data_IF_328161378697
#
_entry.id   IF_328161378697
#
_cell.length_a   1.000
_cell.length_b   1.000
_cell.length_c   1.000
_cell.angle_alpha   90.00
_cell.angle_beta   90.00
_cell.angle_gamma   90.00
#
_symmetry.space_group_name_H-M   'P 1'
#
loop_
_entity.id
_entity.type
_entity.pdbx_description
1 polymer ?
#
# COMPACT_ATOMS: atom_id res chain seq x y z
N UNK A 1 10.84 -5.42 -45.13
CA UNK A 1 10.85 -4.67 -44.28
C UNK A 1 12.46 -4.05 -44.37
N UNK A 2 12.52 -2.80 -44.50
CA UNK A 2 13.92 -2.43 -44.78
C UNK A 2 14.27 -1.88 -42.95
N UNK A 3 15.56 -2.47 -42.85
CA UNK A 3 16.35 -1.78 -41.48
C UNK A 3 17.04 -0.90 -41.51
N UNK A 4 17.16 -0.44 -43.00
CA UNK A 4 17.83 1.22 -42.75
C UNK A 4 16.99 1.91 -42.55
N UNK A 5 15.13 2.12 -42.75
CA UNK A 5 14.36 3.12 -42.36
C UNK A 5 13.82 3.13 -40.68
N UNK A 6 14.27 2.30 -39.94
CA UNK A 6 14.30 1.69 -38.62
C UNK A 6 15.33 2.46 -37.88
N UNK A 7 16.68 2.81 -38.54
CA UNK A 7 17.30 3.50 -38.15
C UNK A 7 17.70 4.68 -38.10
N UNK A 8 17.17 5.20 -39.29
CA UNK A 8 17.00 6.63 -39.74
C UNK A 8 15.93 7.49 -38.81
N UNK A 9 14.86 6.82 -37.87
CA UNK A 9 14.33 7.35 -36.80
C UNK A 9 14.75 7.64 -35.55
N UNK A 10 15.73 7.21 -35.08
CA UNK A 10 16.83 7.17 -34.17
C UNK A 10 17.66 8.50 -33.99
N UNK A 11 17.25 9.42 -34.08
CA UNK A 11 18.41 10.52 -33.97
C UNK A 11 18.10 10.93 -32.25
N UNK A 12 19.16 11.60 -31.71
CA UNK A 12 20.03 10.95 -30.58
C UNK A 12 19.56 11.60 -29.31
N UNK A 13 18.91 10.94 -28.55
CA UNK A 13 18.15 11.13 -27.31
C UNK A 13 19.69 10.93 -26.17
N UNK A 14 20.54 10.97 -26.39
CA UNK A 14 22.09 10.28 -26.18
C UNK A 14 22.41 11.51 -25.62
N UNK A 15 21.86 12.63 -25.21
CA UNK A 15 22.96 13.44 -23.90
C UNK A 15 22.80 12.83 -22.97
N UNK A 16 23.59 12.09 -22.65
CA UNK A 16 23.61 11.55 -21.01
C UNK A 16 24.18 12.93 -20.45
N UNK A 17 22.92 13.15 -19.33
CA UNK A 17 23.73 14.27 -18.22
C UNK A 17 25.14 14.53 -18.38
N UNK A 18 25.78 16.01 -18.88
CA UNK A 18 27.29 15.56 -18.28
C UNK A 18 27.74 15.14 -16.85
N UNK A 19 27.64 14.32 -16.24
CA UNK A 19 28.09 14.30 -14.91
C UNK A 19 28.97 15.65 -14.05
N UNK A 20 28.36 15.62 -13.32
CA UNK A 20 28.91 16.70 -12.40
C UNK A 20 29.91 15.90 -11.69
N UNK A 21 31.41 16.74 -10.80
CA UNK A 21 32.23 16.68 -10.32
C UNK A 21 31.86 15.62 -8.95
N UNK A 22 30.88 15.87 -8.53
CA UNK A 22 29.77 15.37 -7.64
C UNK A 22 29.59 14.06 -8.04
N UNK A 23 28.95 13.69 -9.00
CA UNK A 23 28.88 12.34 -9.34
C UNK A 23 30.51 11.56 -9.98
N UNK A 24 30.78 12.05 -10.87
CA UNK A 24 32.14 11.23 -10.39
C UNK A 24 33.18 11.18 -9.32
N UNK A 25 32.91 12.00 -8.46
CA UNK A 25 34.05 11.93 -7.21
C UNK A 25 32.79 10.32 -6.30
N UNK A 26 31.71 10.28 -6.19
CA UNK A 26 30.27 9.22 -5.75
C UNK A 26 30.72 8.03 -6.97
N UNK A 27 31.03 7.98 -7.83
CA UNK A 27 31.19 6.81 -8.86
C UNK A 27 33.00 6.35 -8.48
N UNK A 28 33.59 7.35 -8.39
CA UNK A 28 35.18 6.62 -7.57
C UNK A 28 35.05 6.67 -6.60
N UNK A 29 34.37 6.84 -5.72
CA UNK A 29 34.14 5.96 -3.83
C UNK A 29 33.87 4.95 -4.50
N UNK A 30 32.75 4.71 -5.03
CA UNK A 30 31.93 3.37 -5.18
C UNK A 30 33.04 2.12 -6.08
N UNK A 31 33.80 2.63 -6.73
CA UNK A 31 34.71 1.57 -8.13
C UNK A 31 35.85 1.61 -7.11
N UNK A 32 36.24 2.43 -6.20
CA UNK A 32 37.63 2.51 -5.06
C UNK A 32 37.42 1.00 -4.14
N UNK A 33 36.11 0.23 -3.86
CA UNK A 33 36.32 -1.04 -3.35
C UNK A 33 37.51 -1.99 -3.60
N UNK A 34 38.61 -2.03 -2.72
CA UNK A 34 39.43 -2.81 -3.12
C UNK A 34 38.73 -4.16 -3.39
N UNK A 35 39.04 -5.04 -4.27
CA UNK A 35 38.98 -6.36 -4.57
C UNK A 35 40.19 -7.19 -3.64
N UNK A 36 39.54 -7.39 -2.36
CA UNK A 36 40.68 -8.28 -1.56
C UNK A 36 41.49 -9.58 -2.66
N UNK A 37 42.03 -9.66 -3.03
CA UNK A 37 42.99 -10.18 -4.00
C UNK A 37 44.42 -10.76 -3.33
N UNK A 38 44.31 -12.20 -2.72
CA UNK A 38 45.66 -12.10 -2.41
C UNK A 38 45.61 -12.58 -0.99
N UNK A 39 45.03 -14.48 -0.58
CA UNK A 39 45.46 -14.89 0.34
C UNK A 39 47.37 -14.98 0.81
N UNK A 40 47.70 -14.42 1.83
CA UNK A 40 49.01 -14.31 1.95
C UNK A 40 49.33 -15.93 2.74
N UNK A 41 50.59 -16.63 2.22
CA UNK A 41 50.60 -17.89 2.40
C UNK A 41 51.01 -17.80 3.95
N UNK A 42 51.21 -18.88 4.86
CA UNK A 42 51.87 -18.84 6.20
C UNK A 42 53.07 -19.10 6.10
N UNK A 43 54.49 -19.13 6.02
CA UNK A 43 55.91 -19.21 6.83
C UNK A 43 55.62 -19.35 7.80
N UNK A 44 56.15 -20.98 8.45
CA UNK A 44 56.64 -21.19 9.86
C UNK A 44 57.42 -20.81 10.10
N UNK A 45 57.97 -21.03 11.33
CA UNK A 45 58.55 -19.46 12.67
C UNK A 45 60.20 -19.93 12.86
N UNK A 46 60.62 -18.69 12.54
CA UNK A 46 62.23 -18.74 13.09
C UNK A 46 62.60 -17.90 14.04
N UNK A 47 62.53 -18.77 14.77
CA UNK A 47 63.13 -18.32 16.57
C UNK A 47 64.30 -16.63 16.87
N UNK A 48 63.09 -15.69 17.02
CA UNK A 48 64.09 -14.65 18.26
C UNK A 48 63.76 -14.54 19.20
N UNK A 49 64.55 -14.59 19.45
CA UNK A 49 64.37 -14.15 21.79
C UNK A 49 64.50 -12.81 21.92
N UNK A 50 63.48 -12.01 22.23
CA UNK A 50 63.30 -10.80 23.13
C UNK A 50 61.96 -10.28 23.13
N UNK A 51 61.13 -10.24 23.92
CA UNK A 51 61.14 -9.75 25.18
C UNK A 51 60.09 -8.74 25.30
N UNK A 52 58.65 -8.42 26.24
CA UNK A 52 57.61 -7.86 26.45
C UNK A 52 56.79 -7.54 26.37
N UNK A 53 55.85 -7.92 27.30
CA UNK A 53 54.41 -8.44 27.51
C UNK A 53 53.37 -7.11 27.61
N UNK A 54 52.20 -7.77 27.47
CA UNK A 54 51.13 -6.40 28.26
C UNK A 54 50.11 -5.46 26.50
N UNK A 55 49.81 -6.22 25.96
CA UNK A 55 48.67 -5.81 24.93
C UNK A 55 47.40 -6.66 24.73
N UNK A 56 47.50 -8.19 25.37
CA UNK A 56 46.11 -9.03 25.53
C UNK A 56 45.22 -8.91 26.29
N UNK A 57 44.71 -7.32 26.94
CA UNK A 57 43.85 -6.82 28.02
C UNK A 57 42.94 -6.36 27.13
N UNK A 58 43.28 -5.60 26.16
CA UNK A 58 41.83 -4.31 25.77
C UNK A 58 41.34 -5.62 24.30
N UNK A 59 42.11 -6.73 23.88
CA UNK A 59 41.00 -7.22 23.03
C UNK A 59 39.28 -7.96 23.20
N UNK A 60 39.83 -8.34 24.51
CA UNK A 60 38.62 -9.06 25.34
C UNK A 60 37.12 -8.35 25.78
N UNK A 61 37.90 -6.90 26.50
CA UNK A 61 36.39 -6.01 26.61
C UNK A 61 35.95 -5.34 25.14
N UNK A 62 36.70 -5.34 24.13
CA UNK A 62 36.03 -4.79 23.28
C UNK A 62 34.98 -5.90 22.27
N UNK A 63 35.42 -7.27 22.54
CA UNK A 63 34.35 -7.85 22.10
C UNK A 63 33.32 -7.87 22.96
N UNK A 64 33.40 -8.20 24.35
CA UNK A 64 32.49 -8.16 25.48
C UNK A 64 31.43 -6.69 25.47
N UNK A 65 31.96 -5.46 25.12
CA UNK A 65 31.63 -4.29 24.50
C UNK A 65 30.38 -4.76 23.75
N UNK A 66 30.48 -5.11 22.29
CA UNK A 66 29.98 -5.19 21.44
C UNK A 66 28.58 -5.88 21.68
N UNK A 67 28.04 -6.70 22.89
CA UNK A 67 27.13 -7.11 22.63
C UNK A 67 26.28 -6.46 23.83
N UNK A 68 26.57 -5.53 24.68
CA UNK A 68 25.86 -4.35 25.02
C UNK A 68 25.23 -3.18 24.75
N UNK A 69 25.84 -2.96 23.30
CA UNK A 69 25.40 -1.67 22.95
C UNK A 69 24.85 -1.96 21.02
N UNK A 70 23.65 -2.34 20.70
CA UNK A 70 23.46 -2.23 19.25
C UNK A 70 23.47 -0.84 18.73
N UNK A 71 24.44 -0.89 17.98
CA UNK A 71 24.08 0.51 17.13
C UNK A 71 25.70 1.12 17.34
N UNK A 72 26.70 0.92 18.22
CA UNK A 72 28.11 1.90 18.32
C UNK A 72 28.71 1.73 17.27
N UNK A 73 28.68 0.32 16.63
CA UNK A 73 29.72 -0.12 15.24
C UNK A 73 29.44 -0.54 14.24
N UNK A 74 28.12 -0.72 14.27
CA UNK A 74 27.43 -0.26 12.19
C UNK A 74 27.88 -2.19 12.21
N UNK A 75 28.04 -3.03 12.95
CA UNK A 75 28.61 -4.91 12.74
C UNK A 75 27.68 -5.52 13.45
N UNK A 76 26.66 -5.19 13.93
CA UNK A 76 25.95 -5.77 14.50
C UNK A 76 24.55 -6.41 13.29
N UNK A 77 23.40 -7.02 13.17
CA UNK A 77 22.99 -7.29 12.21
C UNK A 77 22.09 -6.05 12.03
N UNK A 78 21.85 -5.22 10.71
CA UNK A 78 20.90 -4.19 11.09
C UNK A 78 19.37 -4.73 10.89
N UNK A 79 19.06 -4.16 11.81
CA UNK A 79 17.59 -4.16 12.98
C UNK A 79 17.08 -4.41 11.57
N UNK A 80 16.01 -5.18 11.13
CA UNK A 80 15.69 -5.47 10.01
C UNK A 80 14.62 -4.34 9.75
N UNK A 81 14.62 -3.37 8.81
CA UNK A 81 14.15 -2.43 8.41
C UNK A 81 12.53 -2.60 8.81
N UNK A 82 12.08 -1.46 9.86
CA UNK A 82 10.64 -1.76 10.26
C UNK A 82 9.66 -1.69 9.29
N UNK A 83 8.67 -2.44 9.07
CA UNK A 83 7.73 -2.07 8.15
C UNK A 83 6.40 -1.11 8.84
N UNK A 84 6.39 -0.82 10.13
CA UNK A 84 5.85 0.08 10.81
C UNK A 84 6.67 0.61 11.50
N UNK A 85 6.67 1.78 11.79
CA UNK A 85 6.71 3.32 12.50
C UNK A 85 5.87 3.33 13.90
N UNK A 86 6.11 3.00 15.19
CA UNK A 86 5.03 2.51 16.10
C UNK A 86 5.86 3.60 17.67
N UNK A 87 5.30 4.70 17.93
CA UNK A 87 5.71 6.24 18.62
C UNK A 87 4.41 6.02 19.59
N UNK A 88 4.62 5.63 20.84
CA UNK A 88 4.31 6.82 21.79
C UNK A 88 3.67 7.88 21.60
N UNK A 89 2.64 8.70 21.75
CA UNK A 89 2.53 9.82 21.74
C UNK A 89 1.28 9.89 22.29
N UNK A 90 1.39 10.74 23.93
CA UNK A 90 0.54 10.98 24.96
C UNK A 90 0.02 9.59 25.28
N UNK A 91 -1.80 9.33 25.28
CA UNK A 91 -2.24 8.14 25.31
C UNK A 91 -2.50 7.05 24.42
N UNK A 92 -1.71 7.52 23.34
CA UNK A 92 -2.16 6.99 21.71
C UNK A 92 -0.70 6.01 21.71
N UNK A 93 -0.75 5.11 20.69
CA UNK A 93 0.24 4.30 20.16
C UNK A 93 -0.29 5.17 18.57
N UNK A 94 0.63 5.63 18.20
CA UNK A 94 1.12 6.24 16.43
C UNK A 94 1.45 5.12 15.96
N UNK A 95 1.13 4.44 15.55
CA UNK A 95 1.33 3.78 13.82
C UNK A 95 1.49 3.86 12.79
N UNK A 96 2.56 4.14 11.85
CA UNK A 96 3.07 4.98 10.78
C UNK A 96 3.27 3.38 9.50
N UNK A 97 2.74 2.82 8.94
CA UNK A 97 3.33 2.45 7.71
C UNK A 97 4.46 2.55 7.16
N UNK A 98 5.49 2.08 7.11
CA UNK A 98 6.53 2.75 6.21
C UNK A 98 6.85 2.03 5.04
N UNK A 99 6.42 0.42 5.02
CA UNK A 99 6.99 -0.04 3.57
C UNK A 99 5.15 -0.70 3.85
N UNK A 100 4.33 -0.89 2.10
CA UNK A 100 3.46 -0.96 2.35
C UNK A 100 2.96 -2.14 1.87
N UNK A 101 4.42 -2.72 1.55
CA UNK A 101 4.58 -4.33 0.67
C UNK A 101 6.01 -5.11 1.30
N UNK A 102 5.68 -5.14 2.89
CA UNK A 102 6.27 -5.81 3.59
C UNK A 102 5.65 -6.73 3.56
N UNK A 103 5.99 -7.94 4.27
CA UNK A 103 5.39 -9.64 4.26
C UNK A 103 4.17 -9.20 5.99
N UNK A 104 3.26 -9.38 5.58
CA UNK A 104 1.67 -9.12 6.32
C UNK A 104 2.46 -9.76 7.64
N UNK A 105 3.10 -10.75 7.92
CA UNK A 105 3.35 -11.33 9.20
C UNK A 105 4.71 -10.36 10.16
N UNK A 106 5.11 -9.90 8.93
CA UNK A 106 6.28 -8.83 9.93
C UNK A 106 5.25 -7.72 10.55
N UNK A 107 4.36 -6.76 9.95
CA UNK A 107 3.51 -6.04 10.92
C UNK A 107 2.78 -6.76 11.72
N UNK A 108 2.57 -8.13 11.57
CA UNK A 108 1.56 -8.92 12.74
C UNK A 108 2.69 -9.17 14.15
N UNK A 109 3.74 -9.39 13.40
CA UNK A 109 4.41 -9.51 14.64
C UNK A 109 4.87 -7.81 15.15
N UNK A 110 5.06 -7.46 14.72
CA UNK A 110 5.62 -5.67 14.93
C UNK A 110 4.48 -5.15 16.17
N UNK A 111 3.05 -5.25 15.95
CA UNK A 111 1.99 -4.89 16.48
C UNK A 111 1.85 -5.84 17.81
N UNK A 112 1.85 -7.02 17.64
CA UNK A 112 1.49 -8.24 18.84
C UNK A 112 3.49 -7.82 19.90
N UNK A 113 4.23 -7.50 19.44
CA UNK A 113 5.66 -7.38 19.73
C UNK A 113 5.18 -5.79 20.97
N UNK A 114 4.14 -5.17 20.88
CA UNK A 114 3.41 -4.20 21.60
C UNK A 114 2.19 -4.12 22.22
N UNK A 115 1.78 -5.70 22.35
CA UNK A 115 0.48 -6.26 23.31
C UNK A 115 -0.56 -5.85 22.53
N UNK A 116 -0.19 -5.72 21.11
CA UNK A 116 -1.75 -5.46 20.18
C UNK A 116 -2.33 -6.36 19.59
N UNK A 117 -3.11 -6.74 20.20
CA UNK A 117 -3.93 -7.67 19.00
C UNK A 117 -4.02 -7.70 18.17
N UNK A 118 -3.78 -7.17 16.76
CA UNK A 118 -4.62 -6.17 15.62
C UNK A 118 -4.00 -6.87 14.14
N UNK A 119 -4.34 -7.21 13.63
CA UNK A 119 -4.17 -7.72 12.09
C UNK A 119 -4.23 -6.62 11.15
N UNK A 120 -2.73 -6.55 10.10
CA UNK A 120 -3.12 -5.94 9.14
C UNK A 120 -3.44 -6.82 7.28
N UNK A 121 -4.46 -6.45 6.59
CA UNK A 121 -4.50 -7.44 5.33
C UNK A 121 -4.53 -6.34 3.75
N UNK A 122 -3.90 -6.59 3.16
CA UNK A 122 -3.65 -6.28 2.08
C UNK A 122 -4.84 -6.60 1.10
N UNK A 123 -5.43 -4.95 0.54
CA UNK A 123 -6.64 -5.57 -0.22
C UNK A 123 -6.58 -5.19 -1.28
N UNK A 124 -7.07 -5.52 -2.84
CA UNK A 124 -7.17 -5.10 -4.14
C UNK A 124 -8.03 -3.98 -3.94
N UNK A 125 -7.62 -2.73 -4.08
CA UNK A 125 -8.37 -1.26 -4.54
C UNK A 125 -8.04 -0.27 -5.82
N UNK A 126 -9.01 0.30 -6.14
CA UNK A 126 -8.59 1.49 -6.57
C UNK A 126 -7.46 2.50 -6.46
N UNK A 127 -6.43 2.78 -8.13
CA UNK A 127 -5.76 3.57 -7.69
C UNK A 127 -5.44 4.72 -6.46
N UNK A 128 -6.75 5.34 -6.46
CA UNK A 128 -6.97 6.63 -5.61
C UNK A 128 -7.15 6.34 -4.35
N UNK A 129 -7.14 5.01 -3.76
CA UNK A 129 -7.39 4.38 -2.61
C UNK A 129 -6.36 3.48 -2.43
N UNK A 130 -5.05 3.19 -3.15
CA UNK A 130 -4.27 2.68 -2.19
C UNK A 130 -3.49 3.28 -1.17
N UNK A 131 -3.08 2.62 0.08
CA UNK A 131 -2.52 3.14 1.18
C UNK A 131 -3.69 3.57 2.29
N UNK A 132 -4.92 3.85 1.47
CA UNK A 132 -5.88 4.12 2.41
C UNK A 132 -6.46 3.31 3.63
N UNK A 133 -6.42 3.25 4.98
CA UNK A 133 -6.07 2.49 5.94
C UNK A 133 -7.94 2.11 6.10
N UNK A 134 -8.59 0.95 6.08
CA UNK A 134 -9.98 1.09 6.81
C UNK A 134 -10.02 -0.10 8.01
N UNK A 135 -10.57 -0.12 8.88
CA UNK A 135 -10.37 -0.70 9.97
C UNK A 135 -11.63 -1.22 10.80
N UNK A 136 -11.79 -2.49 10.60
CA UNK A 136 -12.89 -3.35 11.34
C UNK A 136 -12.47 -3.18 12.58
N UNK A 137 -12.55 -2.27 13.55
CA UNK A 137 -13.24 -2.66 15.39
C UNK A 137 -14.36 -3.37 15.12
N UNK A 138 -14.26 -4.84 16.05
CA UNK A 138 -15.64 -5.10 16.33
C UNK A 138 -16.24 -3.94 17.56
N UNK A 139 -15.88 -3.16 18.40
CA UNK A 139 -16.07 -2.10 18.72
C UNK A 139 -16.78 -1.15 18.47
N UNK A 140 -16.87 -0.79 17.57
CA UNK A 140 -17.44 -0.33 16.00
C UNK A 140 -19.08 -0.51 16.26
N UNK A 141 -18.85 -2.17 16.12
CA UNK A 141 -20.56 -2.85 15.48
C UNK A 141 -21.72 -1.88 16.56
N UNK A 142 -22.61 -1.49 15.75
CA UNK A 142 -24.00 -1.08 15.83
C UNK A 142 -23.91 0.60 16.42
N UNK A 143 -22.65 1.55 16.11
CA UNK A 143 -22.60 2.47 16.84
C UNK A 143 -22.86 3.49 15.40
N UNK A 144 -23.20 4.84 15.75
CA UNK A 144 -23.45 5.51 14.74
C UNK A 144 -22.39 6.24 14.44
N UNK A 145 -22.22 7.09 13.26
CA UNK A 145 -20.64 7.98 13.22
C UNK A 145 -20.43 9.22 14.41
N UNK A 146 -21.38 9.64 14.95
CA UNK A 146 -21.13 10.04 15.30
C UNK A 146 -20.41 9.91 16.88
N UNK A 147 -21.38 8.82 17.38
CA UNK A 147 -20.80 8.06 18.94
C UNK A 147 -19.34 7.58 18.04
N UNK A 148 -18.99 7.12 17.53
CA UNK A 148 -17.64 7.05 16.68
C UNK A 148 -16.39 7.45 17.02
N UNK A 149 -16.96 9.31 16.47
CA UNK A 149 -16.15 9.79 16.85
C UNK A 149 -15.96 10.47 18.25
N UNK A 150 -16.95 10.49 19.11
CA UNK A 150 -17.04 10.51 20.53
C UNK A 150 -16.26 9.71 21.60
N UNK A 151 -15.67 8.83 20.75
CA UNK A 151 -15.25 7.29 21.49
C UNK A 151 -13.77 7.69 21.56
N UNK A 152 -13.00 7.55 22.77
CA UNK A 152 -11.83 7.63 22.91
C UNK A 152 -10.77 6.43 22.95
N UNK A 153 -11.62 5.48 23.09
CA UNK A 153 -10.83 3.71 22.89
C UNK A 153 -10.83 3.53 21.97
N UNK A 154 -11.36 3.89 20.90
CA UNK A 154 -11.10 3.00 19.64
C UNK A 154 -10.21 3.53 19.02
N UNK A 155 -10.00 2.64 17.81
CA UNK A 155 -8.44 2.95 16.69
C UNK A 155 -9.31 3.79 15.84
N UNK A 156 -8.69 4.56 15.43
CA UNK A 156 -8.86 5.52 14.61
C UNK A 156 -7.62 5.86 13.59
N UNK A 157 -8.55 6.63 12.44
CA UNK A 157 -7.49 6.85 11.43
C UNK A 157 -6.79 8.37 11.44
N UNK A 158 -5.16 8.47 10.99
CA UNK A 158 -5.20 9.85 10.83
C UNK A 158 -5.49 10.42 9.36
N UNK A 159 -6.63 11.32 9.85
CA UNK A 159 -6.91 12.33 8.56
C UNK A 159 -5.51 12.93 7.96
N UNK A 160 -5.99 13.13 6.84
CA UNK A 160 -5.25 13.95 5.73
C UNK A 160 -4.83 14.86 6.06
N UNK A 161 -3.93 16.06 5.96
CA UNK A 161 -4.55 17.74 5.40
C UNK A 161 -3.97 16.81 3.95
N UNK A 162 -5.10 18.02 2.75
CA UNK A 162 -5.38 17.72 1.87
C UNK A 162 -4.46 17.65 0.36
N UNK A 163 -3.07 17.51 0.90
CA UNK A 163 -1.92 17.48 -0.29
C UNK A 163 -1.59 16.56 0.34
N UNK A 164 -1.22 15.42 -0.48
CA UNK A 164 0.06 14.43 -1.09
C UNK A 164 0.45 14.44 -2.16
N UNK A 165 1.15 15.23 -2.38
CA UNK A 165 2.65 15.43 -3.34
C UNK A 165 3.68 15.07 -3.09
N UNK A 166 4.16 13.79 -2.62
CA UNK A 166 5.27 13.67 -2.34
C UNK A 166 5.29 11.73 -3.05
N UNK A 167 6.38 11.59 -3.93
CA UNK A 167 6.73 10.32 -4.78
C UNK A 167 7.07 9.62 -3.34
N UNK A 168 6.16 8.30 -2.46
CA UNK A 168 6.56 7.56 -0.99
C UNK A 168 5.14 7.43 -0.53
N UNK A 169 4.19 8.28 -0.38
CA UNK A 169 2.82 7.72 0.25
C UNK A 169 2.64 8.61 1.19
N UNK A 170 1.05 9.06 0.85
CA UNK A 170 0.36 9.89 2.11
C UNK A 170 0.55 8.99 3.22
N UNK A 171 0.25 9.47 4.43
CA UNK A 171 1.16 8.69 5.53
C UNK A 171 0.08 7.92 6.05
N UNK A 172 -0.07 6.59 6.04
CA UNK A 172 -0.96 5.96 6.02
C UNK A 172 -0.57 5.23 7.72
N UNK A 173 -1.72 5.92 8.78
CA UNK A 173 -1.73 6.19 9.86
C UNK A 173 -2.63 5.88 10.76
N UNK A 174 -2.47 4.77 12.13
CA UNK A 174 -3.43 4.76 13.07
C UNK A 174 -3.10 5.27 14.38
N UNK A 175 -4.09 5.85 15.00
CA UNK A 175 -3.98 6.04 16.45
C UNK A 175 -4.90 5.18 17.36
N UNK A 176 -3.95 4.42 18.22
CA UNK A 176 -4.41 3.34 18.93
C UNK A 176 -4.49 3.81 20.36
N UNK A 177 -5.28 3.62 21.21
CA UNK A 177 -5.23 3.80 22.34
C UNK A 177 -4.21 3.18 23.15
N UNK A 178 -3.41 3.67 24.51
CA UNK A 178 -2.53 2.85 25.57
C UNK A 178 -3.71 1.63 25.92
N UNK A 179 -2.82 0.49 26.13
CA UNK A 179 -3.98 -0.53 27.19
C UNK A 179 -5.08 -0.93 26.09
N UNK A 180 -5.24 -0.58 25.04
CA UNK A 180 -6.22 -1.50 23.57
C UNK A 180 -6.78 -2.88 24.04
N UNK A 181 -7.19 -3.48 24.53
CA UNK A 181 -7.35 -5.02 24.50
C UNK A 181 -7.98 -5.70 23.48
N UNK A 182 -8.42 -4.63 22.71
CA UNK A 182 -9.85 -5.36 21.48
C UNK A 182 -8.91 -6.23 20.89
N UNK A 183 -9.58 -6.59 19.44
CA UNK A 183 -9.37 -7.22 18.53
C UNK A 183 -9.07 -6.17 17.40
N UNK A 184 -8.81 -5.87 16.12
CA UNK A 184 -8.97 -4.95 14.96
C UNK A 184 -8.16 -5.94 13.76
N UNK A 185 -9.29 -5.36 12.79
CA UNK A 185 -8.22 -5.99 11.15
C UNK A 185 -8.09 -4.73 10.98
N UNK A 186 -7.43 -4.21 10.34
CA UNK A 186 -7.11 -3.46 9.36
C UNK A 186 -6.98 -4.19 7.59
N UNK A 187 -7.61 -3.62 7.61
CA UNK A 187 -6.85 -3.09 5.79
C UNK A 187 -6.67 -2.48 4.99
N UNK A 188 -5.97 -2.35 4.22
CA UNK A 188 -4.89 -1.59 3.36
C UNK A 188 -4.66 -2.22 1.78
N UNK A 189 -5.24 -0.90 1.21
CA UNK A 189 -5.32 -1.19 0.21
C UNK A 189 -4.14 -0.91 -0.81
N UNK A 190 -3.96 -2.07 -1.71
CA UNK A 190 -2.89 -1.97 -3.01
C UNK A 190 -3.86 -2.11 -4.26
N UNK A 191 -3.25 -1.54 -5.12
CA UNK A 191 -3.37 -1.72 -6.24
C UNK A 191 -3.89 -3.17 -6.33
N UNK A 192 -4.73 -3.03 -7.63
CA UNK A 192 -5.40 -4.54 -8.11
C UNK A 192 -4.71 -4.91 -8.88
N UNK A 193 -4.29 -6.31 -9.10
CA UNK A 193 -4.42 -6.77 -10.32
C UNK A 193 -4.62 -7.36 -11.43
N UNK A 194 -4.54 -7.49 -12.86
CA UNK A 194 -5.65 -7.47 -13.94
C UNK A 194 -6.24 -8.59 -12.98
N UNK A 195 -7.13 -8.93 -13.58
CA UNK A 195 -8.17 -10.32 -12.86
C UNK A 195 -8.73 -9.55 -11.75
N UNK A 196 -8.12 -9.16 -10.55
CA UNK A 196 -8.47 -8.97 -9.42
C UNK A 196 -9.50 -8.59 -9.49
N UNK A 197 -10.68 -8.65 -8.52
CA UNK A 197 -11.58 -7.73 -7.81
C UNK A 197 -11.38 -6.86 -6.48
N UNK A 198 -12.28 -5.56 -6.47
CA UNK A 198 -11.80 -4.50 -5.78
C UNK A 198 -12.80 -5.68 -4.35
N UNK A 199 -11.82 -5.30 -3.41
CA UNK A 199 -12.42 -5.53 -2.00
C UNK A 199 -13.34 -4.58 -1.60
N UNK A 200 -13.62 -3.32 -1.96
CA UNK A 200 -14.46 -1.94 -1.80
C UNK A 200 -14.60 -1.10 -3.00
N UNK A 201 -15.38 -1.99 -3.34
CA UNK A 201 -15.70 -1.18 -5.22
C UNK A 201 -16.31 0.08 -4.87
N UNK A 202 -15.79 0.92 -5.64
CA UNK A 202 -16.42 2.21 -5.38
C UNK A 202 -17.26 1.84 -6.80
N UNK A 203 -18.01 3.57 -6.45
CA UNK A 203 -19.36 3.39 -7.51
C UNK A 203 -18.60 4.23 -8.53
N UNK A 204 -19.42 4.04 -10.06
CA UNK A 204 -19.18 4.55 -10.96
C UNK A 204 -18.87 5.89 -11.50
N UNK A 205 -19.87 6.61 -10.31
CA UNK A 205 -20.52 8.13 -10.32
C UNK A 205 -19.21 8.82 -8.95
N UNK A 206 -18.84 8.11 -8.16
CA UNK A 206 -17.69 8.88 -7.47
C UNK A 206 -16.58 9.57 -7.68
N UNK A 207 -16.36 10.69 -7.00
CA UNK A 207 -14.86 11.14 -7.45
C UNK A 207 -13.54 10.77 -8.19
N UNK A 208 -13.41 10.38 -8.95
CA UNK A 208 -12.52 9.91 -10.01
C UNK A 208 -12.48 8.82 -10.69
N UNK A 209 -13.70 8.46 -10.56
CA UNK A 209 -14.49 7.15 -10.81
C UNK A 209 -14.74 7.34 -12.51
N UNK A 210 -15.08 5.86 -13.49
CA UNK A 210 -15.30 6.67 -14.95
C UNK A 210 -16.63 7.04 -15.44
N UNK A 211 -17.33 7.02 -14.58
CA UNK A 211 -18.48 7.69 -14.73
C UNK A 211 -18.85 8.86 -13.68
N UNK A 212 -18.13 10.50 -13.19
CA UNK A 212 -17.72 10.56 -12.42
C UNK A 212 -18.42 12.21 -12.83
N UNK A 213 -19.70 13.03 -12.39
CA UNK A 213 -20.54 13.69 -13.47
C UNK A 213 -21.31 13.43 -14.64
N UNK A 214 -21.25 11.46 -14.63
CA UNK A 214 -22.27 11.45 -15.96
C UNK A 214 -23.73 10.47 -15.24
N UNK A 215 -24.47 11.13 -15.71
CA UNK A 215 -25.94 10.93 -14.89
C UNK A 215 -25.91 9.10 -15.91
N UNK A 216 -25.85 8.55 -15.53
CA UNK A 216 -26.08 6.41 -15.86
C UNK A 216 -27.20 6.29 -15.70
N UNK A 217 -27.45 6.45 -14.62
CA UNK A 217 -28.88 5.84 -13.59
C UNK A 217 -30.54 5.88 -14.67
N UNK A 218 -30.93 4.95 -14.79
CA UNK A 218 -32.38 4.61 -15.44
C UNK A 218 -31.95 4.83 -17.31
N UNK A 219 -30.88 4.61 -17.41
CA UNK A 219 -30.62 4.28 -18.86
C UNK A 219 -30.82 3.35 -19.06
N UNK A 220 -30.54 2.65 -20.39
CA UNK A 220 -30.63 1.67 -20.77
C UNK A 220 -29.02 0.61 -20.50
N UNK A 221 -28.88 -0.48 -20.75
CA UNK A 221 -27.92 -1.18 -20.54
C UNK A 221 -26.81 -1.01 -22.06
N UNK A 222 -27.88 -1.13 -22.93
CA UNK A 222 -26.79 -0.59 -24.38
C UNK A 222 -26.10 0.41 -24.35
N UNK A 223 -26.53 1.69 -23.47
CA UNK A 223 -26.06 2.72 -23.23
C UNK A 223 -25.45 2.95 -22.12
N UNK A 224 -25.12 1.91 -21.06
CA UNK A 224 -24.23 2.55 -19.80
C UNK A 224 -22.80 1.36 -20.60
N UNK A 225 -23.34 0.07 -20.99
CA UNK A 225 -21.82 -0.04 -21.73
C UNK A 225 -21.37 0.21 -22.77
N UNK A 226 -21.56 1.11 -23.64
CA UNK A 226 -21.01 2.29 -24.69
C UNK A 226 -20.61 3.09 -23.99
N UNK A 227 -21.04 3.97 -22.95
CA UNK A 227 -20.38 4.88 -21.96
C UNK A 227 -19.16 4.03 -21.28
N UNK A 228 -19.68 2.98 -20.66
CA UNK A 228 -18.13 2.43 -19.80
C UNK A 228 -17.10 2.61 -20.92
N UNK A 229 -17.60 1.46 -21.72
CA UNK A 229 -16.29 1.15 -22.64
C UNK A 229 -15.61 2.68 -23.20
N UNK A 230 -16.01 3.50 -23.49
CA UNK A 230 -15.34 5.14 -23.69
C UNK A 230 -14.64 5.45 -22.66
N UNK A 231 -15.05 5.27 -21.36
CA UNK A 231 -14.31 5.28 -19.98
C UNK A 231 -13.31 4.36 -19.66
N UNK A 232 -12.92 3.41 -20.45
CA UNK A 232 -12.07 2.16 -20.67
C UNK A 232 -12.80 1.37 -19.01
N UNK A 233 -13.85 1.19 -19.55
CA UNK A 233 -14.48 -0.25 -18.68
C UNK A 233 -15.32 -1.26 -19.75
N UNK A 234 -14.43 -1.97 -20.60
CA UNK A 234 -14.92 -2.34 -21.41
C UNK A 234 -15.95 -3.99 -20.59
N UNK A 235 -15.36 -4.54 -19.57
CA UNK A 235 -16.11 -5.77 -19.32
C UNK A 235 -17.13 -5.17 -18.01
N UNK A 236 -18.36 -5.45 -18.20
CA UNK A 236 -19.56 -5.34 -17.47
C UNK A 236 -20.21 -6.44 -17.02
N UNK A 237 -20.26 -7.06 -15.76
CA UNK A 237 -21.44 -7.69 -15.27
C UNK A 237 -22.72 -7.26 -14.38
N UNK A 238 -23.43 -7.97 -14.42
CA UNK A 238 -24.87 -8.06 -14.15
C UNK A 238 -25.57 -8.41 -12.74
N UNK A 239 -26.77 -7.81 -12.07
CA UNK A 239 -27.26 -8.17 -11.01
C UNK A 239 -28.31 -7.52 -10.79
N UNK A 240 -29.66 -8.39 -10.85
CA UNK A 240 -31.21 -8.46 -10.82
C UNK A 240 -31.41 -7.98 -9.09
N UNK A 241 -30.74 -8.02 -8.54
CA UNK A 241 -31.57 -8.34 -7.36
C UNK A 241 -31.44 -9.58 -6.50
N UNK A 242 -31.44 -10.24 -7.33
CA UNK A 242 -31.81 -11.79 -7.01
C UNK A 242 -30.62 -12.82 -7.46
N UNK A 243 -29.60 -12.14 -7.99
CA UNK A 243 -28.42 -12.87 -8.11
C UNK A 243 -28.09 -12.52 -9.31
N UNK A 244 -27.15 -13.26 -10.40
CA UNK A 244 -26.10 -12.88 -11.31
C UNK A 244 -27.19 -13.54 -12.59
N UNK A 245 -28.20 -12.70 -13.47
CA UNK A 245 -29.29 -13.28 -14.08
C UNK A 245 -28.64 -13.56 -15.57
N UNK A 246 -29.44 -14.39 -16.21
CA UNK A 246 -28.71 -16.16 -17.19
C UNK A 246 -28.79 -15.07 -18.36
N UNK A 247 -29.58 -13.77 -18.64
CA UNK A 247 -29.16 -13.16 -19.45
C UNK A 247 -29.96 -11.60 -19.18
N UNK A 248 -29.37 -10.98 -20.07
CA UNK A 248 -29.45 -9.24 -19.88
C UNK A 248 -29.57 -8.63 -20.70
N UNK A 249 -31.43 -7.82 -21.50
CA UNK A 249 -31.40 -7.20 -22.90
C UNK A 249 -30.59 -5.91 -22.56
N UNK A 250 -30.35 -5.89 -23.83
CA UNK A 250 -29.95 -4.05 -23.97
C UNK A 250 -30.86 -3.40 -23.49
N UNK A 251 -32.00 -3.59 -23.59
CA UNK A 251 -33.15 -2.53 -23.35
C UNK A 251 -33.99 -2.46 -21.69
N UNK A 252 -33.06 -3.32 -20.81
CA UNK A 252 -33.30 -3.40 -19.21
C UNK A 252 -32.63 -1.71 -18.90
N UNK A 253 -32.84 -1.25 -17.96
CA UNK A 253 -32.43 -0.35 -17.04
C UNK A 253 -30.87 -0.38 -16.04
N UNK A 254 -30.41 0.54 -15.79
CA UNK A 254 -29.56 0.53 -14.60
C UNK A 254 -29.99 1.26 -13.82
N UNK A 255 -29.96 0.89 -12.57
CA UNK A 255 -30.34 1.36 -11.36
C UNK A 255 -29.04 1.78 -10.57
N UNK A 256 -28.16 0.90 -10.57
CA UNK A 256 -26.68 1.04 -9.78
C UNK A 256 -25.42 0.53 -10.29
N UNK A 257 -24.29 1.21 -10.02
CA UNK A 257 -23.17 0.61 -10.43
C UNK A 257 -21.70 0.99 -9.34
N UNK A 258 -21.10 -0.55 -9.53
CA UNK A 258 -19.54 -0.06 -8.44
C UNK A 258 -19.00 -0.46 -10.14
N UNK A 259 -17.38 0.01 -9.57
CA UNK A 259 -16.10 -0.81 -10.18
C UNK A 259 -15.69 -2.32 -9.48
N UNK A 260 -15.97 -3.47 -10.27
CA UNK A 260 -15.74 -4.05 -9.79
C UNK A 260 -14.39 -4.92 -9.62
N UNK A 261 -13.43 -4.26 -10.55
CA UNK A 261 -11.91 -4.08 -10.28
C UNK A 261 -11.39 -3.84 -11.79
N UNK A 262 -9.91 -3.98 -11.66
CA UNK A 262 -9.46 -2.85 -13.45
C UNK A 262 -9.85 -3.27 -14.81
N UNK A 263 -10.85 -2.04 -14.73
CA UNK A 263 -11.80 -2.71 -16.02
C UNK A 263 -12.99 -2.98 -16.40
N UNK A 264 -13.51 -3.31 -15.38
CA UNK A 264 -14.49 -4.06 -15.06
C UNK A 264 -15.94 -3.77 -13.92
N UNK A 265 -16.87 -3.22 -14.39
CA UNK A 265 -18.13 -3.12 -13.18
C UNK A 265 -19.24 -4.00 -13.36
N UNK A 266 -19.59 -4.17 -12.15
CA UNK A 266 -20.89 -4.75 -11.86
C UNK A 266 -22.40 -3.84 -11.84
N UNK A 267 -22.88 -3.73 -12.55
CA UNK A 267 -24.46 -2.82 -12.72
C UNK A 267 -25.46 -3.84 -11.87
N UNK A 268 -26.45 -2.92 -10.94
CA UNK A 268 -27.36 -3.17 -11.11
C UNK A 268 -28.37 -3.32 -12.13
N UNK A 269 -29.52 -4.32 -12.86
CA UNK A 269 -30.38 -3.93 -13.94
C UNK A 269 -31.83 -4.73 -13.40
N UNK A 270 -32.48 -4.02 -14.35
CA UNK A 270 -34.15 -4.56 -13.95
C UNK A 270 -35.11 -4.08 -15.58
N UNK A 271 -35.75 -5.08 -15.52
CA UNK A 271 -36.60 -4.45 -17.16
C UNK A 271 -36.84 -3.26 -17.10
N UNK A 272 -37.71 -2.53 -15.73
CA UNK A 272 -38.63 -1.35 -15.61
C UNK A 272 -37.89 -0.71 -15.28
N UNK A 273 -38.20 0.73 -15.01
CA UNK A 273 -37.47 1.54 -14.39
C UNK A 273 -38.05 2.05 -12.94
N UNK A 274 -38.52 0.81 -12.09
CA UNK A 274 -38.41 0.80 -10.75
C UNK A 274 -37.06 0.05 -10.08
N UNK A 275 -36.80 0.92 -9.53
CA UNK A 275 -35.36 0.27 -8.90
C UNK A 275 -36.23 -1.09 -8.10
N UNK A 276 -35.29 -1.98 -7.84
CA UNK A 276 -35.41 -3.37 -7.45
C UNK A 276 -35.61 -3.15 -6.18
N UNK A 277 -35.95 -3.73 -5.32
CA UNK A 277 -35.84 -4.01 -3.33
C UNK A 277 -34.61 -4.90 -3.15
N UNK A 278 -33.69 -4.57 -3.53
CA UNK A 278 -32.30 -5.24 -3.44
C UNK A 278 -31.36 -4.38 -2.97
N UNK A 279 -30.64 -4.71 -2.16
CA UNK A 279 -29.49 -3.58 -1.48
C UNK A 279 -28.64 -3.99 -2.97
N UNK A 280 -28.13 -2.69 -3.39
CA UNK A 280 -27.80 -2.61 -4.97
C UNK A 280 -26.29 -3.24 -4.61
N UNK A 281 -25.34 -3.13 -5.63
CA UNK A 281 -23.67 -3.45 -5.58
C UNK A 281 -22.71 -2.31 -4.85
N UNK A 282 -23.92 -1.40 -3.73
CA UNK A 282 -23.02 -0.73 -2.71
C UNK A 282 -22.83 -1.59 -1.51
N UNK A 283 -21.87 -1.78 -0.80
CA UNK A 283 -21.82 -1.81 1.22
C UNK A 283 -22.17 -1.15 1.45
N UNK A 284 -23.72 -1.40 2.26
CA UNK A 284 -23.67 -0.44 3.55
C UNK A 284 -23.06 0.64 3.75
N UNK A 285 -23.44 2.33 3.31
CA UNK A 285 -22.70 3.30 3.27
C UNK A 285 -23.66 4.48 2.59
N UNK A 286 -24.49 5.05 3.23
CA UNK A 286 -25.33 5.82 2.06
C UNK A 286 -24.18 6.76 2.33
N UNK A 287 -22.85 7.29 1.14
CA UNK A 287 -22.26 8.69 1.00
C UNK A 287 -23.10 8.61 -0.21
N UNK A 288 -24.13 9.54 -0.88
CA UNK A 288 -24.36 10.08 -1.83
C UNK A 288 -23.76 11.36 -1.59
N UNK A 289 -22.31 11.15 -2.51
CA UNK A 289 -21.64 12.30 -2.91
C UNK A 289 -22.48 13.56 -3.75
N UNK A 290 -22.60 14.82 -3.03
CA UNK A 290 -23.14 15.54 -4.00
C UNK A 290 -22.07 16.50 -4.11
N UNK A 291 -21.46 15.87 -5.47
CA UNK A 291 -20.22 16.92 -5.79
C UNK A 291 -20.35 16.66 -7.21
N UNK A 292 -21.19 16.83 -7.97
CA UNK A 292 -22.10 16.95 -9.54
C UNK A 292 -22.75 18.41 -9.32
#
# INVERSE_FOLDING_TARGET
MNVDRIVRHLDPMNTAPRLDEDARELCAEITAVPRNTGRPRVPAPRRWRVGVPLVAAVAAVVLALTWLLPGAFGLGPRPASAALDIKRQGGYYVVTVKDLFADPARYQAQLRGRGLNISLKLVPTTPDAEGRPFVLDPKENGLTEADVRLRKDLITTIAHPAKCEVPGGCAIGLKIPVGYTGSAVIYLGREARPGESYQDPPDLNAPGGPLHCVHYLKRTVDEVRTLLRRHGVPTVTFTDGHGTPGSVPGSWYVHDGVLSGPGRALLLVAPTLKRPDAPGPVLTGDLWWHGC
#
